data_IF_914047207829
#
_entry.id   IF_914047207829
#
_cell.length_a   1.000
_cell.length_b   1.000
_cell.length_c   1.000
_cell.angle_alpha   90.00
_cell.angle_beta   90.00
_cell.angle_gamma   90.00
#
_symmetry.space_group_name_H-M   'P 1'
#
loop_
_entity.id
_entity.type
_entity.pdbx_description
1 polymer ?
#
# COMPACT_ATOMS: atom_id res chain seq x y z
N UNK A 1 -40.04 82.01 20.41
CA UNK A 1 -39.39 82.72 19.75
C UNK A 1 -38.55 82.12 19.15
N UNK A 2 -38.31 82.73 17.90
CA UNK A 2 -37.03 83.20 16.78
C UNK A 2 -36.24 82.63 16.57
N UNK A 3 -36.87 81.45 15.15
CA UNK A 3 -35.93 82.05 13.85
C UNK A 3 -34.75 81.82 13.66
N UNK A 4 -34.64 80.09 12.46
CA UNK A 4 -33.95 80.76 11.25
C UNK A 4 -33.17 80.99 10.74
N UNK A 5 -32.07 80.45 9.62
CA UNK A 5 -32.60 79.73 7.96
C UNK A 5 -31.27 78.86 8.01
N UNK A 6 -31.57 77.64 7.38
CA UNK A 6 -30.82 77.32 5.76
C UNK A 6 -29.28 77.96 5.42
N UNK A 7 -29.15 76.69 4.78
CA UNK A 7 -28.56 76.99 3.49
C UNK A 7 -28.56 74.91 2.53
N UNK A 8 -28.52 75.00 1.58
CA UNK A 8 -28.79 74.33 0.56
C UNK A 8 -27.76 74.76 -0.57
N UNK A 9 -27.21 73.61 -0.61
CA UNK A 9 -26.02 73.61 -2.08
C UNK A 9 -25.94 72.11 -2.38
N UNK A 10 -27.12 72.25 -3.60
CA UNK A 10 -27.10 71.10 -4.68
C UNK A 10 -25.45 71.68 -5.78
N UNK A 11 -25.37 70.47 -6.35
CA UNK A 11 -24.39 70.33 -7.39
C UNK A 11 -24.49 68.98 -8.36
N UNK A 12 -24.87 68.95 -9.55
CA UNK A 12 -25.24 68.61 -10.44
C UNK A 12 -24.20 67.77 -11.14
N UNK A 13 -24.49 66.17 -11.32
CA UNK A 13 -24.53 65.10 -12.50
C UNK A 13 -23.16 65.49 -13.29
N UNK A 14 -22.53 64.23 -13.89
CA UNK A 14 -22.02 63.78 -14.95
C UNK A 14 -21.86 62.44 -15.00
N UNK A 15 -22.72 61.77 -15.87
CA UNK A 15 -22.70 60.24 -16.64
C UNK A 15 -21.50 59.99 -17.61
N UNK A 16 -20.88 59.42 -17.21
CA UNK A 16 -19.94 58.73 -18.29
C UNK A 16 -19.66 57.43 -18.42
N UNK A 17 -20.63 56.84 -19.22
CA UNK A 17 -20.82 55.08 -19.82
C UNK A 17 -19.52 55.09 -20.26
N UNK A 18 -18.66 54.01 -19.86
CA UNK A 18 -17.37 53.44 -20.50
C UNK A 18 -17.92 51.87 -20.46
N UNK A 19 -17.92 50.95 -21.39
CA UNK A 19 -18.23 49.70 -21.50
C UNK A 19 -16.51 49.12 -21.28
N UNK A 20 -16.16 48.63 -20.02
CA UNK A 20 -15.15 47.61 -19.96
C UNK A 20 -15.43 46.06 -19.61
N UNK A 21 -14.36 45.48 -20.08
CA UNK A 21 -14.78 43.93 -19.43
C UNK A 21 -14.77 43.23 -18.58
N UNK A 22 -15.54 42.40 -18.02
CA UNK A 22 -15.55 41.88 -16.99
C UNK A 22 -14.77 40.85 -16.78
N UNK A 23 -13.81 40.96 -15.56
CA UNK A 23 -12.37 40.27 -15.60
C UNK A 23 -13.61 39.27 -14.36
N UNK A 24 -14.05 38.19 -14.42
CA UNK A 24 -14.09 37.41 -13.60
C UNK A 24 -12.86 37.15 -12.28
N UNK A 25 -13.31 37.49 -11.53
CA UNK A 25 -12.09 37.19 -10.10
C UNK A 25 -12.67 36.45 -9.83
N UNK A 26 -12.24 34.90 -10.12
CA UNK A 26 -12.39 33.83 -9.03
C UNK A 26 -11.77 33.97 -7.68
N UNK A 27 -12.94 34.31 -6.98
CA UNK A 27 -11.91 34.49 -5.50
C UNK A 27 -11.45 33.40 -5.13
N UNK A 28 -10.48 33.23 -4.74
CA UNK A 28 -9.95 31.96 -3.96
C UNK A 28 -10.78 31.50 -2.46
N UNK A 29 -10.96 30.03 -2.49
CA UNK A 29 -11.67 29.88 -1.15
C UNK A 29 -11.16 30.65 -0.31
N UNK A 30 -10.96 30.82 0.84
CA UNK A 30 -10.67 30.93 2.14
C UNK A 30 -10.37 29.57 2.77
N UNK A 31 -8.98 29.62 2.94
CA UNK A 31 -8.66 28.13 3.33
C UNK A 31 -8.88 28.33 5.19
N UNK A 32 -9.70 27.69 5.69
CA UNK A 32 -10.02 27.82 6.58
C UNK A 32 -8.59 27.12 7.53
N UNK A 33 -8.25 28.09 8.69
CA UNK A 33 -7.47 27.23 9.67
C UNK A 33 -7.87 26.00 10.29
N UNK A 34 -7.90 25.00 9.62
CA UNK A 34 -8.58 23.86 10.36
C UNK A 34 -8.07 22.71 9.61
N UNK A 35 -7.25 21.87 9.68
CA UNK A 35 -6.88 20.38 9.23
C UNK A 35 -8.67 19.49 8.46
N UNK A 36 -8.35 19.92 7.51
CA UNK A 36 -9.51 18.73 6.66
C UNK A 36 -9.86 17.39 7.41
N UNK A 37 -10.81 16.43 7.42
CA UNK A 37 -11.12 15.69 8.09
C UNK A 37 -10.91 14.25 6.68
N UNK A 38 -10.15 13.39 7.41
CA UNK A 38 -9.30 12.19 6.89
C UNK A 38 -10.44 11.10 7.14
N UNK A 39 -11.18 10.49 6.11
CA UNK A 39 -10.97 9.52 6.20
C UNK A 39 -10.68 7.63 5.89
N UNK A 40 -10.60 6.93 6.57
CA UNK A 40 -9.95 6.13 6.31
C UNK A 40 -10.11 4.61 6.36
N UNK A 41 -10.59 3.84 5.85
CA UNK A 41 -10.68 2.10 4.91
C UNK A 41 -9.60 1.42 5.44
N UNK A 42 -9.59 0.48 6.47
CA UNK A 42 -8.51 -0.25 6.59
C UNK A 42 -9.25 -1.98 5.81
N UNK A 43 -8.57 -2.44 4.61
CA UNK A 43 -8.57 -3.63 3.81
C UNK A 43 -9.37 -4.94 4.60
N UNK A 44 -8.04 -5.40 6.36
CA UNK A 44 -8.66 -6.04 7.20
C UNK A 44 -8.02 -5.95 8.37
N UNK A 45 -7.70 -6.69 9.02
CA UNK A 45 -7.07 -6.51 10.53
C UNK A 45 -7.02 -8.18 11.29
N UNK A 46 -6.83 -9.12 9.98
CA UNK A 46 -6.23 -10.57 10.49
C UNK A 46 -5.39 -10.84 9.44
N UNK A 47 -3.96 -9.83 9.42
CA UNK A 47 -3.00 -10.02 8.91
C UNK A 47 -2.09 -9.21 10.09
N UNK A 48 -0.79 -9.94 10.66
CA UNK A 48 -0.05 -8.93 11.20
C UNK A 48 0.46 -7.93 10.11
N UNK A 49 1.10 -7.55 9.11
CA UNK A 49 1.07 -6.60 8.63
C UNK A 49 0.50 -5.71 8.15
N UNK A 50 -1.00 -5.79 8.53
CA UNK A 50 -2.15 -4.88 8.26
C UNK A 50 -2.56 -4.17 9.65
N UNK A 51 -2.06 -4.94 10.66
CA UNK A 51 -2.34 -5.15 12.08
C UNK A 51 -1.15 -4.06 12.63
N UNK A 52 0.08 -3.77 12.01
CA UNK A 52 1.11 -3.17 12.20
C UNK A 52 0.79 -1.80 11.86
N UNK A 53 0.45 -1.65 10.41
CA UNK A 53 0.06 -0.41 9.61
C UNK A 53 -0.62 0.31 10.30
N UNK A 54 -2.38 -0.32 10.83
CA UNK A 54 -3.21 0.09 11.45
C UNK A 54 -3.16 0.85 13.02
N UNK A 55 -2.07 0.04 13.35
CA UNK A 55 -0.84 0.72 14.85
C UNK A 55 -0.02 1.57 14.58
N UNK A 56 0.21 2.22 13.08
CA UNK A 56 1.38 3.33 13.33
C UNK A 56 0.13 4.54 12.74
N UNK A 57 -1.21 4.38 12.02
CA UNK A 57 -1.96 5.49 11.88
C UNK A 57 -1.75 6.31 12.73
N UNK A 58 -2.64 6.43 13.86
CA UNK A 58 -2.76 7.54 14.83
C UNK A 58 -1.80 7.95 15.24
N UNK A 59 -0.27 7.31 15.36
CA UNK A 59 1.25 8.06 15.73
C UNK A 59 1.08 9.30 14.80
N UNK A 60 1.01 8.76 13.58
CA UNK A 60 1.58 9.20 12.51
C UNK A 60 0.30 10.52 11.98
N UNK A 61 -1.11 10.31 12.26
CA UNK A 61 -1.57 11.21 12.59
C UNK A 61 -1.44 12.71 13.64
N UNK A 62 -1.30 11.93 14.62
CA UNK A 62 -0.61 13.20 15.54
C UNK A 62 0.85 13.56 15.28
N UNK A 63 1.62 13.12 14.72
CA UNK A 63 3.13 13.52 13.91
C UNK A 63 2.67 14.72 13.38
N UNK A 64 1.77 14.32 12.40
CA UNK A 64 1.27 15.30 10.97
C UNK A 64 0.35 16.42 11.28
N UNK A 65 -0.29 15.96 12.24
CA UNK A 65 -1.63 16.82 12.62
C UNK A 65 -2.46 17.22 11.77
N UNK A 66 -2.72 15.88 11.63
CA UNK A 66 -4.38 15.17 10.96
C UNK A 66 -5.10 14.66 11.86
N UNK A 67 -6.36 15.28 11.19
CA UNK A 67 -7.61 14.91 11.77
C UNK A 67 -8.31 13.83 11.15
N UNK A 68 -8.21 12.93 12.11
CA UNK A 68 -8.65 11.32 11.60
C UNK A 68 -10.28 11.49 12.15
N UNK A 69 -11.12 10.79 11.04
CA UNK A 69 -12.24 10.11 11.26
C UNK A 69 -12.21 8.64 11.93
N UNK A 70 -13.04 8.43 12.44
CA UNK A 70 -13.00 6.82 13.21
C UNK A 70 -13.06 5.76 11.99
N UNK A 71 -12.18 5.14 11.42
CA UNK A 71 -11.63 4.21 10.84
C UNK A 71 -12.80 3.47 9.99
N UNK A 72 -13.30 2.41 9.51
CA UNK A 72 -13.69 1.18 8.85
C UNK A 72 -12.60 0.40 8.44
N UNK A 73 -13.55 -0.61 7.93
CA UNK A 73 -13.03 -1.57 8.02
C UNK A 73 -13.39 -2.83 6.75
N UNK A 74 -13.50 -3.06 5.91
CA UNK A 74 -13.92 -3.22 4.61
C UNK A 74 -13.65 -5.12 4.50
N UNK A 75 -12.67 -5.41 5.32
CA UNK A 75 -12.69 -6.63 5.55
C UNK A 75 -12.31 -7.34 3.99
N UNK A 76 -11.54 -7.03 2.82
CA UNK A 76 -11.26 -7.58 1.88
C UNK A 76 -12.21 -7.82 0.91
N UNK A 77 -13.76 -7.44 1.37
CA UNK A 77 -14.58 -7.15 0.75
C UNK A 77 -15.16 -5.96 0.17
N UNK A 78 -14.74 -5.87 -1.70
CA UNK A 78 -14.86 -4.60 -2.30
C UNK A 78 -16.67 -3.92 -1.90
N UNK A 79 -17.47 -4.60 -1.79
CA UNK A 79 -19.21 -4.15 -1.35
C UNK A 79 -18.84 -2.91 0.08
N UNK A 80 -18.00 -3.35 0.77
CA UNK A 80 -18.01 -3.28 2.41
C UNK A 80 -17.21 -1.84 2.07
N UNK A 81 -16.08 -1.78 0.73
CA UNK A 81 -15.23 -0.84 1.07
C UNK A 81 -15.99 0.33 0.07
N UNK A 82 -16.90 0.21 -1.00
CA UNK A 82 -18.03 1.07 -1.52
C UNK A 82 -18.87 1.53 -0.64
N UNK A 83 -19.51 0.84 0.42
CA UNK A 83 -19.99 1.52 1.30
C UNK A 83 -19.22 1.97 2.65
N UNK A 84 -18.21 1.40 2.96
CA UNK A 84 -17.65 2.55 4.16
C UNK A 84 -17.07 4.15 3.62
N UNK A 85 -16.48 3.78 2.11
CA UNK A 85 -16.58 5.48 1.91
C UNK A 85 -17.39 6.23 1.83
N UNK A 86 -18.43 5.86 1.26
CA UNK A 86 -19.73 6.30 1.24
C UNK A 86 -20.28 7.33 2.54
N UNK A 87 -20.18 6.66 3.21
CA UNK A 87 -20.37 6.39 4.91
C UNK A 87 -19.57 7.37 5.56
N UNK A 88 -18.25 7.60 5.03
CA UNK A 88 -17.26 8.17 5.47
C UNK A 88 -17.61 9.94 5.08
N UNK A 89 -17.96 9.47 3.69
CA UNK A 89 -17.88 10.95 2.66
C UNK A 89 -18.95 11.59 3.25
N UNK A 90 -20.28 10.59 4.07
CA UNK A 90 -21.79 11.48 4.06
C UNK A 90 -21.49 12.04 5.65
N UNK A 91 -19.98 11.61 6.71
CA UNK A 91 -19.93 11.95 7.69
C UNK A 91 -18.73 13.03 7.45
N UNK A 92 -18.46 13.93 6.13
CA UNK A 92 -17.71 14.93 6.31
C UNK A 92 -16.13 14.58 5.97
N UNK A 93 -15.71 13.54 5.63
CA UNK A 93 -14.11 13.26 4.84
C UNK A 93 -14.28 14.25 3.84
N UNK A 94 -13.38 14.81 3.79
CA UNK A 94 -12.72 15.79 2.85
C UNK A 94 -11.69 14.87 1.89
N UNK A 95 -10.56 13.95 2.51
CA UNK A 95 -9.88 13.21 1.55
C UNK A 95 -9.72 11.93 1.94
N UNK A 96 -9.80 10.66 0.98
CA UNK A 96 -9.80 9.25 1.48
C UNK A 96 -8.79 8.51 0.79
N UNK A 97 -8.39 7.71 2.47
CA UNK A 97 -7.25 6.78 2.85
C UNK A 97 -7.76 5.35 2.32
N UNK A 98 -7.35 4.31 1.52
CA UNK A 98 -7.83 3.70 1.00
C UNK A 98 -6.58 2.35 0.71
N UNK A 99 -7.47 1.12 0.74
CA UNK A 99 -6.32 -0.10 0.30
C UNK A 99 -7.06 -1.05 -0.58
N UNK A 100 -7.61 -0.76 -1.74
CA UNK A 100 -8.81 -1.87 -2.25
C UNK A 100 -8.14 -2.99 -2.85
N UNK A 101 -8.94 -4.14 -2.50
CA UNK A 101 -8.15 -5.46 -2.68
C UNK A 101 -8.21 -5.38 -3.86
N UNK A 102 -9.44 -5.73 -4.77
CA UNK A 102 -9.77 -5.52 -6.00
C UNK A 102 -9.60 -4.62 -6.51
N UNK A 103 -8.61 -4.31 -7.88
CA UNK A 103 -7.85 -3.32 -8.18
C UNK A 103 -8.76 -2.57 -9.10
N UNK A 104 -9.56 -3.66 -10.05
CA UNK A 104 -10.25 -3.19 -11.04
C UNK A 104 -11.77 -2.68 -10.42
N UNK A 105 -12.24 -3.00 -9.54
CA UNK A 105 -13.90 -2.86 -8.69
C UNK A 105 -13.95 -1.33 -8.70
N UNK A 106 -12.80 -1.41 -8.26
CA UNK A 106 -13.01 -0.02 -7.16
C UNK A 106 -13.20 1.25 -8.51
N UNK A 107 -12.81 1.36 -9.16
CA UNK A 107 -12.78 2.42 -10.38
C UNK A 107 -14.14 3.28 -10.57
N UNK A 108 -15.01 2.86 -10.40
CA UNK A 108 -16.42 3.25 -10.56
C UNK A 108 -16.63 4.51 -8.96
N UNK A 109 -16.22 3.57 -8.44
CA UNK A 109 -15.81 4.89 -6.27
C UNK A 109 -14.95 5.67 -6.78
N UNK A 110 -14.10 5.25 -7.10
CA UNK A 110 -12.94 6.53 -7.60
C UNK A 110 -13.16 7.47 -8.85
N UNK A 111 -14.43 7.64 -9.28
CA UNK A 111 -14.76 8.12 -10.53
C UNK A 111 -15.68 8.93 -9.71
N UNK A 112 -17.11 8.19 -8.88
CA UNK A 112 -17.43 9.21 -7.76
C UNK A 112 -16.88 10.25 -6.70
N UNK A 113 -15.42 9.74 -6.24
CA UNK A 113 -14.70 10.64 -5.26
C UNK A 113 -14.54 11.73 -6.35
N UNK A 114 -13.87 11.57 -7.61
CA UNK A 114 -13.59 12.77 -8.27
C UNK A 114 -14.39 13.61 -8.70
N UNK A 115 -15.61 12.94 -9.07
CA UNK A 115 -17.25 14.16 -9.28
C UNK A 115 -17.26 15.27 -8.07
N UNK A 116 -16.88 14.51 -6.85
CA UNK A 116 -17.14 14.79 -5.60
C UNK A 116 -15.82 16.02 -5.44
N UNK A 117 -14.75 16.19 -6.23
CA UNK A 117 -13.60 16.59 -5.58
C UNK A 117 -13.51 16.30 -4.38
N UNK A 118 -13.02 14.82 -4.05
CA UNK A 118 -12.42 14.32 -2.78
C UNK A 118 -11.42 13.65 -3.11
N UNK A 119 -10.06 13.99 -3.16
CA UNK A 119 -9.08 13.51 -2.88
C UNK A 119 -9.01 11.82 -2.24
N UNK A 120 -8.11 11.12 -3.20
CA UNK A 120 -7.82 9.80 -2.46
C UNK A 120 -6.38 9.75 -2.50
N UNK A 121 -6.09 8.83 -1.83
CA UNK A 121 -5.03 8.53 -1.32
C UNK A 121 -4.85 6.71 -1.15
N UNK A 122 -4.57 6.05 -2.20
CA UNK A 122 -4.42 4.27 -2.05
C UNK A 122 -2.69 4.14 -1.42
N UNK A 123 -3.24 3.25 -0.55
CA UNK A 123 -1.73 2.36 -0.18
C UNK A 123 -1.73 1.26 -0.29
N UNK A 124 -0.78 0.46 -0.71
CA UNK A 124 -0.42 -1.08 -1.05
C UNK A 124 -0.74 -0.86 -1.97
N UNK A 125 -2.00 -0.81 -2.76
CA UNK A 125 -2.40 -1.38 -3.75
C UNK A 125 -2.61 -0.17 -4.36
N UNK A 126 -2.55 -0.32 -6.32
CA UNK A 126 -2.69 0.43 -6.97
C UNK A 126 -4.02 0.16 -8.01
N UNK A 127 -5.06 1.27 -8.07
CA UNK A 127 -5.79 0.89 -8.63
C UNK A 127 -5.81 0.61 -10.29
N UNK A 128 -6.15 -0.08 -10.67
CA UNK A 128 -5.96 -0.75 -12.30
C UNK A 128 -6.57 1.13 -12.71
N UNK A 129 -7.83 1.46 -12.50
CA UNK A 129 -8.45 2.77 -13.27
C UNK A 129 -8.65 3.75 -12.20
N UNK A 130 -9.45 4.95 -12.52
CA UNK A 130 -10.07 5.79 -11.82
C UNK A 130 -8.69 6.85 -11.24
N UNK A 131 -8.94 8.15 -10.72
CA UNK A 131 -7.83 8.99 -10.47
C UNK A 131 -7.73 8.68 -8.90
N UNK A 132 -6.26 9.19 -8.81
CA UNK A 132 -5.80 9.15 -7.52
C UNK A 132 -5.19 10.19 -7.38
N UNK A 133 -4.49 10.56 -5.87
CA UNK A 133 -3.82 11.99 -5.90
C UNK A 133 -2.64 10.89 -5.91
N UNK A 134 -2.28 10.46 -5.24
CA UNK A 134 -1.21 9.28 -5.05
C UNK A 134 -1.75 7.87 -4.39
N UNK A 135 -0.41 7.18 -5.22
CA UNK A 135 -0.16 5.74 -4.68
C UNK A 135 0.46 5.51 -3.87
N UNK A 136 0.23 4.72 -2.62
CA UNK A 136 1.71 4.92 -1.50
C UNK A 136 1.92 3.57 -1.41
N UNK A 137 3.18 2.97 -2.19
CA UNK A 137 3.31 1.44 -2.09
C UNK A 137 4.66 1.44 -2.63
N UNK A 138 5.23 -0.01 -2.26
CA UNK A 138 6.49 -0.79 -2.82
C UNK A 138 6.32 -0.92 -3.34
N UNK A 139 7.74 -1.06 -4.56
CA UNK A 139 7.53 -1.86 -6.18
C UNK A 139 7.28 -2.98 -5.86
N UNK A 140 6.17 -3.64 -6.04
CA UNK A 140 5.85 -5.20 -5.87
C UNK A 140 6.33 -5.91 -7.15
N UNK A 141 6.99 -5.31 -8.00
CA UNK A 141 7.61 -5.99 -9.47
C UNK A 141 8.93 -6.43 -8.99
N UNK A 142 9.59 -5.65 -8.44
CA UNK A 142 10.81 -5.92 -7.33
C UNK A 142 10.54 -6.93 -6.51
N UNK A 143 9.76 -6.83 -5.75
CA UNK A 143 9.95 -7.79 -4.88
C UNK A 143 9.68 -9.34 -5.79
N UNK A 144 9.14 -9.74 -6.39
CA UNK A 144 9.34 -10.67 -7.68
C UNK A 144 10.33 -11.19 -8.22
N UNK A 145 11.22 -10.03 -8.40
CA UNK A 145 12.19 -10.27 -8.90
C UNK A 145 13.37 -10.34 -8.15
N UNK A 146 13.46 -9.85 -6.66
CA UNK A 146 14.44 -10.19 -5.71
C UNK A 146 14.24 -11.56 -4.96
N UNK A 147 13.16 -11.96 -5.13
CA UNK A 147 12.66 -13.65 -4.86
C UNK A 147 13.19 -14.39 -5.74
N UNK A 148 13.23 -14.03 -6.76
CA UNK A 148 13.42 -14.80 -7.82
C UNK A 148 15.09 -15.06 -7.40
N UNK A 149 15.57 -13.80 -7.74
CA UNK A 149 17.15 -14.02 -7.77
C UNK A 149 17.62 -14.50 -6.83
N UNK A 150 17.27 -14.10 -5.36
CA UNK A 150 17.86 -14.93 -4.22
C UNK A 150 17.19 -16.29 -4.41
N UNK A 151 16.04 -16.98 -4.61
CA UNK A 151 15.88 -18.74 -4.59
C UNK A 151 16.80 -18.56 -5.73
N UNK A 152 16.77 -18.74 -7.04
CA UNK A 152 17.67 -18.97 -7.93
C UNK A 152 18.93 -19.12 -7.48
N UNK A 153 20.15 -17.87 -7.14
CA UNK A 153 21.00 -18.21 -6.06
C UNK A 153 21.19 -19.22 -5.20
N UNK A 154 20.50 -18.96 -4.37
CA UNK A 154 20.43 -20.49 -3.08
C UNK A 154 19.97 -21.71 -3.90
N UNK A 155 19.46 -21.83 -4.46
CA UNK A 155 19.16 -23.28 -5.38
C UNK A 155 19.93 -24.03 -6.36
N UNK A 156 21.28 -22.28 -6.89
CA UNK A 156 22.22 -22.90 -8.04
C UNK A 156 21.84 -23.13 -9.40
N UNK A 157 20.68 -22.58 -9.54
CA UNK A 157 19.42 -22.10 -10.65
C UNK A 157 19.00 -23.21 -11.36
N UNK A 158 19.05 -24.29 -10.25
CA UNK A 158 17.82 -25.72 -10.41
C UNK A 158 17.26 -26.29 -9.85
N UNK A 159 16.25 -26.99 -9.85
CA UNK A 159 15.26 -27.64 -8.57
C UNK A 159 13.70 -27.14 -9.09
N UNK A 160 12.79 -27.54 -8.41
CA UNK A 160 11.25 -27.00 -7.41
C UNK A 160 11.42 -25.88 -7.12
N UNK A 161 10.35 -24.90 -7.38
CA UNK A 161 10.21 -23.79 -6.22
C UNK A 161 8.24 -23.88 -6.60
N UNK A 162 8.03 -23.69 -5.44
CA UNK A 162 6.65 -23.20 -4.90
C UNK A 162 6.01 -22.08 -4.73
N UNK A 163 5.81 -21.25 -5.69
CA UNK A 163 5.42 -19.79 -5.34
C UNK A 163 3.53 -19.74 -5.00
N UNK A 164 3.73 -19.90 -3.61
CA UNK A 164 1.86 -18.93 -3.05
C UNK A 164 1.80 -17.75 -3.10
N UNK A 165 1.07 -17.62 -4.39
CA UNK A 165 0.50 -16.22 -4.87
C UNK A 165 -0.28 -15.49 -4.02
N UNK A 166 -0.58 -14.23 -4.13
CA UNK A 166 -1.65 -13.63 -3.57
C UNK A 166 -2.77 -13.79 -4.50
N UNK A 167 -4.06 -13.06 -4.22
CA UNK A 167 -5.15 -12.91 -5.16
C UNK A 167 -4.79 -12.39 -6.49
N UNK A 168 -5.10 -12.72 -7.60
CA UNK A 168 -4.69 -11.85 -9.20
C UNK A 168 -6.01 -10.91 -9.37
N UNK A 169 -7.14 -11.13 -8.06
CA UNK A 169 -7.75 -9.64 -9.17
C UNK A 169 -7.41 -8.67 -8.34
N UNK A 170 -5.97 -8.47 -7.80
CA UNK A 170 -4.99 -7.73 -6.64
C UNK A 170 -3.78 -7.28 -7.46
N UNK A 171 -3.45 -5.98 -8.08
CA UNK A 171 -1.95 -5.65 -8.79
C UNK A 171 -0.88 -6.07 -7.76
N UNK A 172 -0.96 -6.21 -6.49
CA UNK A 172 0.23 -7.13 -5.84
C UNK A 172 0.33 -8.27 -6.12
N UNK A 173 -0.63 -9.08 -6.45
CA UNK A 173 -0.94 -10.32 -6.42
C UNK A 173 -0.43 -10.65 -8.07
N UNK A 174 -0.28 -10.00 -8.74
CA UNK A 174 -0.31 -10.00 -10.72
C UNK A 174 1.41 -9.41 -10.10
N UNK A 175 1.70 -8.17 -10.04
CA UNK A 175 3.03 -7.77 -9.97
C UNK A 175 4.06 -8.50 -9.51
N UNK A 176 3.99 -9.38 -8.55
CA UNK A 176 4.57 -10.23 -7.76
C UNK A 176 4.68 -11.48 -8.75
N UNK A 177 3.75 -12.14 -8.84
CA UNK A 177 3.67 -13.37 -9.90
C UNK A 177 4.22 -12.92 -10.84
N UNK A 178 3.95 -12.41 -12.20
CA UNK A 178 4.44 -11.89 -13.11
C UNK A 178 6.18 -11.72 -13.24
N UNK A 179 6.45 -11.02 -12.34
CA UNK A 179 7.75 -10.32 -12.19
C UNK A 179 8.79 -11.43 -11.52
N UNK A 180 8.20 -12.44 -10.77
CA UNK A 180 8.81 -13.73 -10.03
C UNK A 180 8.98 -14.69 -11.69
N UNK A 181 8.35 -14.86 -12.30
CA UNK A 181 7.79 -15.80 -13.36
C UNK A 181 8.67 -15.64 -14.15
N UNK A 182 8.65 -13.71 -14.93
CA UNK A 182 9.45 -13.55 -16.00
C UNK A 182 11.33 -13.70 -15.31
N UNK A 183 11.24 -13.40 -14.16
CA UNK A 183 12.75 -13.56 -14.03
C UNK A 183 13.44 -15.15 -13.72
N UNK A 184 12.64 -15.98 -13.53
CA UNK A 184 12.88 -17.34 -13.63
C UNK A 184 13.15 -18.08 -14.40
N UNK A 185 12.14 -17.31 -15.38
CA UNK A 185 11.80 -18.09 -17.15
C UNK A 185 13.32 -17.17 -18.08
N UNK A 186 14.05 -15.88 -17.91
CA UNK A 186 15.06 -15.38 -17.83
C UNK A 186 16.21 -16.29 -17.79
N UNK A 187 16.34 -15.96 -16.16
CA UNK A 187 17.81 -15.86 -15.57
C UNK A 187 17.48 -17.38 -14.91
N UNK A 188 16.74 -18.07 -14.98
CA UNK A 188 16.80 -19.97 -14.28
C UNK A 188 16.26 -21.00 -14.90
N UNK A 189 16.02 -20.99 -16.00
CA UNK A 189 15.34 -21.79 -16.71
C UNK A 189 15.71 -23.25 -16.05
N UNK A 190 16.25 -23.76 -15.92
CA UNK A 190 16.02 -25.17 -15.10
C UNK A 190 15.44 -25.06 -13.96
N UNK A 191 14.85 -24.26 -13.28
CA UNK A 191 13.62 -24.35 -12.14
C UNK A 191 12.64 -24.32 -12.48
N UNK A 192 12.05 -25.82 -12.16
CA UNK A 192 10.50 -25.64 -11.86
C UNK A 192 9.92 -24.85 -10.94
N UNK A 193 8.36 -24.00 -11.84
CA UNK A 193 7.64 -23.21 -10.82
C UNK A 193 6.31 -23.68 -10.42
N UNK A 194 5.89 -23.92 -9.38
CA UNK A 194 4.20 -24.34 -9.06
C UNK A 194 3.71 -23.23 -8.54
N UNK A 195 2.55 -22.62 -9.74
CA UNK A 195 1.67 -21.79 -8.97
C UNK A 195 0.99 -21.79 -8.43
N UNK A 196 0.50 -21.10 -7.18
CA UNK A 196 -0.79 -21.66 -5.85
C UNK A 196 -1.37 -20.46 -5.56
N UNK A 197 -2.48 -20.00 -6.37
CA UNK A 197 -3.25 -18.84 -5.87
C UNK A 197 -4.14 -19.33 -4.96
N UNK A 198 -3.22 -18.16 -3.50
CA UNK A 198 -3.98 -18.70 -2.04
C UNK A 198 -5.09 -17.57 -1.74
N UNK A 199 -5.16 -16.42 -3.01
CA UNK A 199 -6.03 -15.78 -2.68
C UNK A 199 -5.84 -14.92 -1.34
N UNK A 200 -4.94 -14.69 -0.63
CA UNK A 200 -4.34 -14.11 0.28
C UNK A 200 -5.40 -14.86 1.45
N UNK A 201 -5.12 -16.22 1.57
CA UNK A 201 -6.05 -17.19 2.51
C UNK A 201 -4.95 -17.80 2.87
N UNK A 202 -4.32 -17.65 4.33
CA UNK A 202 -3.43 -19.08 5.07
C UNK A 202 -3.71 -20.37 4.73
N UNK A 203 -5.28 -20.45 5.01
CA UNK A 203 -5.76 -21.87 4.58
C UNK A 203 -5.34 -22.81 3.56
N UNK A 204 -5.67 -21.94 2.47
CA UNK A 204 -5.38 -21.97 1.01
C UNK A 204 -4.45 -22.70 0.75
N UNK A 205 -3.38 -21.54 1.38
CA UNK A 205 -1.71 -22.00 1.24
C UNK A 205 -1.01 -23.03 1.76
N UNK A 206 -2.02 -23.46 3.11
CA UNK A 206 -0.98 -24.59 3.90
C UNK A 206 -1.94 -25.92 3.05
N UNK A 207 -3.04 -25.93 2.39
CA UNK A 207 -3.94 -26.84 1.93
C UNK A 207 -3.14 -27.09 0.37
N UNK A 208 -2.79 -26.26 0.00
CA UNK A 208 -2.60 -26.02 -1.85
C UNK A 208 -0.60 -26.63 -1.83
N UNK A 209 0.38 -25.86 -0.75
CA UNK A 209 1.75 -26.02 -0.12
C UNK A 209 1.62 -28.15 0.30
N UNK A 210 0.68 -28.18 1.27
CA UNK A 210 1.06 -29.70 1.25
C UNK A 210 0.56 -30.79 0.54
N UNK A 211 -0.21 -29.98 -0.79
CA UNK A 211 -0.48 -31.13 -1.78
C UNK A 211 0.67 -31.02 -2.61
N UNK A 212 1.07 -30.12 -3.16
CA UNK A 212 2.14 -30.32 -3.84
C UNK A 212 3.43 -30.71 -3.23
N UNK A 213 3.93 -30.43 -2.37
CA UNK A 213 4.94 -31.28 -1.32
C UNK A 213 4.60 -32.75 -1.24
N UNK A 214 3.58 -33.20 -1.63
CA UNK A 214 3.09 -35.12 -1.73
C UNK A 214 3.37 -35.27 -2.61
N UNK A 215 3.21 -34.58 -4.09
CA UNK A 215 3.14 -34.73 -5.29
C UNK A 215 4.71 -34.32 -5.75
N UNK A 216 5.23 -33.53 -4.91
CA UNK A 216 6.63 -33.27 -5.65
C UNK A 216 7.41 -33.13 -4.46
N UNK A 217 7.60 -34.40 -3.73
CA UNK A 217 9.02 -34.15 -2.33
C UNK A 217 10.01 -33.81 -2.37
N UNK A 218 10.83 -33.58 -3.91
CA UNK A 218 11.42 -32.83 -4.55
C UNK A 218 12.00 -31.35 -4.39
N UNK A 219 10.75 -30.68 -3.71
CA UNK A 219 10.72 -29.30 -3.51
C UNK A 219 11.77 -28.93 -3.26
N UNK A 220 12.57 -27.74 -3.22
CA UNK A 220 13.78 -27.00 -3.13
C UNK A 220 13.74 -25.48 -2.49
N UNK A 221 12.47 -24.97 -3.00
CA UNK A 221 12.00 -23.49 -3.05
C UNK A 221 10.59 -23.84 -2.66
N UNK A 222 10.63 -21.96 -1.90
CA UNK A 222 8.93 -21.53 -1.29
C UNK A 222 8.94 -20.07 -1.42
N UNK A 223 8.15 -20.03 -2.22
CA UNK A 223 8.35 -18.42 -2.10
C UNK A 223 6.83 -17.42 -2.08
N UNK A 224 6.67 -16.54 -0.47
CA UNK A 224 5.52 -16.21 -0.17
C UNK A 224 5.27 -15.05 -0.42
N UNK A 225 3.94 -14.44 -1.01
CA UNK A 225 4.10 -13.08 -1.44
C UNK A 225 3.28 -12.76 -0.20
N UNK A 226 3.21 -13.03 0.85
CA UNK A 226 2.54 -11.91 1.98
C UNK A 226 3.07 -13.01 3.23
N UNK A 227 3.64 -12.80 4.19
CA UNK A 227 4.36 -13.46 5.65
C UNK A 227 3.20 -13.09 6.76
N UNK A 228 2.46 -11.86 6.88
CA UNK A 228 1.35 -11.45 7.34
C UNK A 228 -0.17 -12.65 7.36
N UNK A 229 0.33 -13.61 6.19
CA UNK A 229 -0.85 -15.03 5.84
C UNK A 229 -0.32 -15.83 6.11
N UNK A 230 1.07 -16.25 4.87
CA UNK A 230 1.21 -17.22 4.95
C UNK A 230 2.16 -17.83 5.70
N UNK A 231 3.08 -17.56 6.51
CA UNK A 231 4.04 -17.54 7.58
C UNK A 231 3.70 -18.98 8.45
N UNK A 232 3.08 -18.63 9.18
CA UNK A 232 2.46 -19.66 10.11
C UNK A 232 2.16 -20.36 9.66
N UNK A 233 1.00 -20.94 8.68
CA UNK A 233 0.64 -21.93 8.03
C UNK A 233 1.70 -22.93 7.08
N UNK A 234 2.32 -22.13 6.36
CA UNK A 234 3.55 -22.55 5.60
C UNK A 234 4.45 -22.81 6.73
N UNK A 235 5.01 -22.81 7.62
CA UNK A 235 6.09 -23.15 8.50
C UNK A 235 5.44 -24.79 9.27
N UNK A 236 4.42 -24.45 9.83
CA UNK A 236 3.10 -25.51 9.90
C UNK A 236 3.25 -26.92 9.14
N UNK A 237 2.92 -26.66 7.75
CA UNK A 237 3.58 -27.39 6.81
C UNK A 237 4.47 -28.38 6.84
N UNK A 238 5.38 -27.52 6.67
CA UNK A 238 6.94 -27.82 6.95
C UNK A 238 7.41 -28.32 8.00
N UNK A 239 6.69 -28.22 8.90
CA UNK A 239 7.10 -29.00 10.64
C UNK A 239 6.61 -30.31 10.36
N UNK A 240 5.26 -30.46 10.01
CA UNK A 240 4.53 -31.78 10.19
C UNK A 240 4.87 -32.58 8.90
N UNK A 241 5.52 -32.54 7.64
CA UNK A 241 6.28 -33.20 6.85
C UNK A 241 7.88 -32.86 7.36
N UNK A 242 8.07 -32.77 8.08
CA UNK A 242 9.83 -33.03 8.38
C UNK A 242 10.90 -32.24 7.73
N UNK A 243 10.05 -31.34 6.90
CA UNK A 243 11.19 -30.15 6.30
C UNK A 243 11.36 -28.86 6.82
N UNK A 244 11.08 -28.67 8.02
CA UNK A 244 11.75 -27.26 8.71
C UNK A 244 12.76 -28.01 9.20
N UNK A 245 13.73 -27.52 8.51
CA UNK A 245 15.28 -28.46 9.09
C UNK A 245 15.87 -26.87 8.84
N UNK A 246 16.91 -26.70 9.58
CA UNK A 246 18.57 -25.77 9.56
C UNK A 246 19.27 -25.37 8.08
N UNK A 247 19.26 -24.23 8.14
CA UNK A 247 19.90 -23.84 6.39
C UNK A 247 21.02 -24.79 6.22
N UNK A 248 21.67 -25.65 7.14
CA UNK A 248 23.11 -26.25 6.94
C UNK A 248 22.53 -27.74 6.59
N UNK A 249 20.86 -28.03 6.45
CA UNK A 249 20.84 -29.40 6.01
C UNK A 249 21.07 -29.61 4.43
N UNK A 250 21.46 -30.58 4.28
CA UNK A 250 21.02 -30.45 2.36
C UNK A 250 19.75 -30.74 2.07
N UNK A 251 18.93 -31.81 3.22
CA UNK A 251 17.51 -31.02 2.76
C UNK A 251 16.59 -30.12 3.15
N UNK A 252 17.06 -29.08 3.36
CA UNK A 252 16.61 -27.38 3.68
C UNK A 252 15.47 -27.49 2.65
N UNK A 253 14.58 -26.79 2.82
CA UNK A 253 13.95 -26.10 1.85
C UNK A 253 13.91 -24.78 2.10
N UNK A 254 14.39 -24.11 1.00
CA UNK A 254 14.63 -22.34 0.90
C UNK A 254 13.43 -21.42 1.28
N UNK A 255 13.42 -21.00 2.04
CA UNK A 255 12.07 -20.04 1.93
C UNK A 255 11.83 -18.76 1.87
N UNK A 256 11.64 -17.69 0.74
CA UNK A 256 11.41 -16.49 0.93
C UNK A 256 10.20 -15.56 1.05
N UNK A 257 9.84 -14.69 2.13
CA UNK A 257 8.62 -14.02 2.04
C UNK A 257 8.69 -12.30 1.20
N UNK A 258 7.58 -11.79 1.70
CA UNK A 258 7.41 -10.33 1.88
C UNK A 258 6.23 -10.03 3.17
N UNK A 259 7.10 -9.16 3.29
CA UNK A 259 6.40 -8.16 4.31
C UNK A 259 7.27 -7.91 5.46
N UNK A 260 8.14 -8.31 5.86
CA UNK A 260 8.98 -8.01 6.60
C UNK A 260 8.38 -8.04 8.44
N UNK A 261 7.45 -8.94 8.24
CA UNK A 261 6.33 -8.15 9.95
C UNK A 261 7.61 -9.17 10.96
N UNK A 262 7.97 -8.56 12.29
CA UNK A 262 8.22 -8.69 13.93
C UNK A 262 8.84 -10.99 13.60
N UNK A 263 7.38 -11.22 13.44
CA UNK A 263 7.14 -12.78 12.99
C UNK A 263 8.67 -13.62 11.54
N UNK A 264 8.82 -12.94 11.00
CA UNK A 264 9.33 -13.33 9.92
C UNK A 264 10.68 -12.88 10.56
N UNK A 265 11.02 -12.17 10.86
CA UNK A 265 12.42 -11.74 11.73
C UNK A 265 12.87 -12.66 12.73
N UNK A 266 11.98 -13.03 13.25
CA UNK A 266 11.77 -14.16 14.25
C UNK A 266 12.01 -15.42 13.69
N UNK A 267 11.70 -15.69 12.77
CA UNK A 267 11.61 -17.25 11.70
C UNK A 267 13.21 -16.71 11.22
N UNK A 268 13.42 -15.56 10.95
CA UNK A 268 15.18 -15.87 10.02
C UNK A 268 16.00 -15.89 10.69
N UNK A 269 16.00 -15.55 12.14
CA UNK A 269 16.51 -15.50 13.31
C UNK A 269 17.27 -17.13 14.03
N UNK A 270 16.11 -18.05 13.38
CA UNK A 270 15.67 -18.71 13.94
C UNK A 270 16.14 -20.09 12.74
N UNK A 271 16.61 -19.58 11.74
CA UNK A 271 17.00 -20.36 10.43
C UNK A 271 15.32 -20.92 10.14
N UNK A 272 14.11 -20.89 10.77
CA UNK A 272 13.17 -21.74 9.72
C UNK A 272 12.56 -20.60 8.18
N UNK A 273 12.62 -19.50 8.37
CA UNK A 273 12.81 -18.97 7.01
C UNK A 273 14.55 -18.65 6.71
N UNK A 274 14.75 -18.15 5.37
CA UNK A 274 15.73 -17.30 5.02
C UNK A 274 16.06 -16.13 4.46
N UNK A 275 15.01 -15.68 4.41
CA UNK A 275 14.57 -14.43 3.82
C UNK A 275 12.90 -13.95 3.63
N UNK A 276 13.11 -12.58 3.80
CA UNK A 276 11.62 -11.40 3.51
C UNK A 276 12.11 -10.10 3.06
N UNK A 277 11.22 -9.76 1.85
CA UNK A 277 11.45 -8.29 1.42
C UNK A 277 10.61 -7.70 2.48
N UNK A 278 11.04 -6.54 3.20
CA UNK A 278 10.41 -5.82 3.85
C UNK A 278 9.70 -4.78 3.49
N UNK A 279 8.32 -4.95 3.69
CA UNK A 279 7.57 -4.08 2.85
C UNK A 279 7.27 -2.85 4.10
N UNK A 280 7.34 -1.61 3.93
CA UNK A 280 7.58 -0.67 5.06
C UNK A 280 5.88 0.05 5.65
N UNK A 281 5.31 -0.72 6.54
CA UNK A 281 3.86 -0.29 7.09
C UNK A 281 3.93 0.86 7.70
N UNK A 282 5.41 1.11 8.30
CA UNK A 282 5.25 2.52 9.17
C UNK A 282 5.46 3.80 8.03
N UNK A 283 6.37 3.15 7.07
CA UNK A 283 6.16 4.75 6.06
C UNK A 283 4.90 4.93 5.14
N UNK A 284 4.41 3.40 4.91
CA UNK A 284 2.49 3.17 4.00
C UNK A 284 1.87 4.11 5.38
N UNK A 285 1.69 4.40 6.53
CA UNK A 285 1.04 4.94 7.19
C UNK A 285 1.55 6.69 7.06
N UNK A 286 2.72 6.35 7.72
CA UNK A 286 2.75 8.05 7.28
C UNK A 286 3.07 9.10 5.97
N UNK A 287 3.03 8.03 4.83
CA UNK A 287 2.89 9.09 3.97
C UNK A 287 1.65 8.74 3.55
N UNK A 288 0.88 7.82 2.95
CA UNK A 288 -0.49 7.76 3.28
C UNK A 288 -1.18 9.25 4.04
N UNK A 289 -0.41 9.95 5.35
CA UNK A 289 -1.40 10.33 5.81
C UNK A 289 -0.99 11.96 5.40
N UNK A 290 0.41 11.94 5.20
CA UNK A 290 1.43 13.11 4.40
C UNK A 290 0.57 13.46 3.00
N UNK A 291 0.18 12.84 2.02
CA UNK A 291 -0.24 13.57 0.89
C UNK A 291 -1.47 12.79 1.14
N UNK A 292 -2.64 12.60 2.36
CA UNK A 292 -3.84 12.81 2.62
C UNK A 292 -4.23 14.38 2.89
N UNK A 293 -2.96 15.24 3.75
CA UNK A 293 -2.72 16.34 4.06
C UNK A 293 -2.07 17.48 3.37
N UNK A 294 -1.18 16.89 2.38
CA UNK A 294 -1.15 17.36 1.16
C UNK A 294 -2.40 17.97 0.35
N UNK A 295 -2.63 16.58 -0.28
CA UNK A 295 -4.21 17.11 -0.99
C UNK A 295 -5.18 17.99 -0.32
N UNK A 296 -5.24 18.25 1.08
CA UNK A 296 -6.38 19.07 0.93
C UNK A 296 -5.86 20.56 1.37
N UNK A 297 -4.18 20.37 2.09
CA UNK A 297 -3.87 21.89 1.13
C UNK A 297 -3.32 22.39 0.00
N UNK A 298 -4.01 21.74 -1.14
CA UNK A 298 -3.69 22.11 -2.55
C UNK A 298 -2.66 21.87 -3.12
N UNK A 299 -1.59 21.29 -2.30
CA UNK A 299 -0.14 20.87 -2.69
C UNK A 299 -0.10 19.81 -4.37
N UNK A 300 1.11 20.10 -5.04
CA UNK A 300 0.86 18.94 -5.97
C UNK A 300 2.62 18.42 -5.95
N UNK A 301 2.64 17.42 -6.99
CA UNK A 301 3.72 16.72 -6.83
C UNK A 301 4.69 16.44 -8.22
N UNK A 302 5.33 16.38 -8.40
CA UNK A 302 6.02 15.87 -9.47
C UNK A 302 7.15 14.66 -9.90
N UNK A 303 7.28 13.83 -10.95
CA UNK A 303 8.20 12.72 -10.67
C UNK A 303 9.04 13.05 -10.56
N UNK A 304 10.27 11.84 -9.49
CA UNK A 304 11.30 12.04 -9.01
C UNK A 304 11.72 11.29 -7.62
N UNK A 305 12.50 11.84 -7.79
CA UNK A 305 13.23 10.95 -5.86
C UNK A 305 13.06 12.63 -4.88
N UNK A 306 12.46 11.34 -4.00
CA UNK A 306 12.15 12.20 -2.55
C UNK A 306 13.06 12.37 -1.74
N UNK A 307 12.28 13.18 -0.69
CA UNK A 307 13.57 13.70 0.59
C UNK A 307 13.52 12.43 1.69
N UNK A 308 12.92 11.11 1.15
CA UNK A 308 12.65 10.15 2.22
C UNK A 308 13.20 8.54 1.39
N UNK A 309 13.96 9.15 0.41
CA UNK A 309 14.53 7.66 0.05
C UNK A 309 13.42 6.61 -1.13
N UNK A 310 12.21 7.44 -1.41
CA UNK A 310 11.73 6.93 -2.44
C UNK A 310 11.94 7.67 -4.02
N UNK A 311 10.97 7.07 -4.82
CA UNK A 311 10.53 7.86 -6.03
C UNK A 311 9.38 7.60 -6.60
N UNK A 312 8.78 8.83 -6.81
CA UNK A 312 7.48 9.40 -7.34
C UNK A 312 7.89 9.05 -8.94
N UNK A 313 6.66 8.34 -8.89
CA UNK A 313 6.73 7.86 -10.44
C UNK A 313 5.17 8.35 -11.42
N UNK A 314 5.00 8.88 -12.50
CA UNK A 314 3.47 9.17 -12.89
C UNK A 314 2.84 7.61 -13.42
N UNK A 315 1.89 8.18 -13.14
CA UNK A 315 0.77 6.66 -13.47
C UNK A 315 -0.52 7.37 -14.73
N UNK A 316 -0.99 6.46 -15.30
CA UNK A 316 -1.72 6.83 -16.34
C UNK A 316 -3.10 7.54 -15.20
N UNK A 317 -3.67 7.35 -14.17
CA UNK A 317 -4.33 7.48 -13.14
C UNK A 317 -4.20 8.38 -12.08
N UNK A 318 -2.84 8.62 -11.71
CA UNK A 318 -1.98 9.92 -10.99
C UNK A 318 -0.54 9.48 -10.43
N UNK A 319 -0.46 9.51 -9.19
CA UNK A 319 1.46 9.43 -9.27
C UNK A 319 1.02 8.44 -8.23
N UNK A 320 2.23 7.31 -7.93
CA UNK A 320 2.89 6.59 -6.63
C UNK A 320 4.14 6.99 -6.29
N UNK A 321 4.17 6.93 -4.78
CA UNK A 321 5.58 6.85 -4.71
C UNK A 321 5.80 5.68 -4.09
N UNK A 322 6.92 5.35 -4.93
CA UNK A 322 7.36 3.97 -4.77
C UNK A 322 8.51 4.14 -2.79
N UNK A 323 7.99 3.55 -2.29
CA UNK A 323 8.58 3.06 -1.14
C UNK A 323 10.13 2.01 -1.24
N UNK A 324 11.12 2.43 -0.37
CA UNK A 324 11.93 1.58 -0.32
C UNK A 324 11.28 0.30 -0.04
N UNK A 325 11.63 -0.84 -0.24
CA UNK A 325 11.48 -2.41 0.34
C UNK A 325 13.19 -3.22 0.06
N UNK A 326 13.77 -3.10 1.22
CA UNK A 326 15.10 -3.64 1.31
C UNK A 326 14.85 -5.47 1.60
N UNK A 327 15.59 -6.21 0.87
CA UNK A 327 15.70 -7.85 1.05
C UNK A 327 16.54 -7.84 2.86
N UNK A 328 15.80 -8.84 3.59
CA UNK A 328 16.37 -9.51 4.83
C UNK A 328 16.55 -10.13 5.04
N UNK A 329 17.59 -10.95 5.26
CA UNK A 329 18.29 -11.92 5.48
C UNK A 329 18.90 -12.21 6.74
N UNK A 330 19.59 -13.46 7.06
CA UNK A 330 19.97 -13.30 8.75
C UNK A 330 21.29 -12.59 9.14
N UNK A 331 21.96 -11.80 7.99
CA UNK A 331 22.98 -10.94 8.00
C UNK A 331 22.47 -9.53 8.19
N UNK A 332 21.50 -9.11 8.05
CA UNK A 332 20.78 -7.61 8.18
C UNK A 332 19.42 -7.92 9.09
N UNK A 333 19.06 -8.88 9.04
CA UNK A 333 17.59 -8.58 10.43
C UNK A 333 17.79 -8.32 11.62
N UNK A 334 18.91 -7.84 12.25
CA UNK A 334 19.13 -7.33 13.77
C UNK A 334 19.37 -5.43 13.22
N UNK A 335 19.04 -5.29 12.07
CA UNK A 335 19.08 -3.58 11.84
C UNK A 335 18.21 -2.95 12.26
N UNK A 336 18.10 -2.39 13.46
CA UNK A 336 16.96 -1.36 14.02
C UNK A 336 16.39 -0.78 13.46
N UNK A 337 16.90 0.19 12.25
CA UNK A 337 15.89 0.78 11.03
C UNK A 337 15.21 -0.20 10.57
N UNK A 338 14.12 -1.68 10.37
CA UNK A 338 13.67 -2.30 10.08
C UNK A 338 12.87 -2.18 10.75
N UNK A 339 10.99 -1.88 10.26
CA UNK A 339 10.23 -1.91 11.06
C UNK A 339 9.56 -2.79 11.73
N UNK A 340 9.63 -3.85 11.41
CA UNK A 340 9.52 -5.03 11.71
C UNK A 340 10.56 -5.17 13.18
N UNK A 341 11.93 -4.36 13.32
CA UNK A 341 12.07 -4.62 14.26
C UNK A 341 11.51 -3.58 15.28
N UNK A 342 10.78 -2.34 15.12
CA UNK A 342 10.06 -1.25 16.03
C UNK A 342 8.66 -1.26 16.42
N UNK A 343 8.21 -2.62 15.67
CA UNK A 343 6.88 -2.87 16.18
C UNK A 343 7.25 -3.21 18.11
N UNK A 344 6.61 -2.75 18.57
CA UNK A 344 6.48 -2.80 20.11
C UNK A 344 4.90 -3.53 20.56
#
# INVERSE_FOLDING_TARGET
MKLKPLAACAVLVAALAACGAGTTTTTPAAGGEGGGKVGIDHPRADSDFWNSYIKYIPEMADELGVELMTATNSQNDVAKLVNNVQALIGQGAQAIVMAPQDTGAIASTLQNLENKNIPVITVDTRPDKGKVYMVVRADNRAYGTKSCEYLGEQLGGKGKVVQLMGALSSINGRDRAEAFGECMKEKFPDIEVFDEPTEWEGSKAASMLQTRLEQHPDVKGIYMHAGGVHLAPTLQVLRQKGLLLPPDDPKHVVVISNDGIPQEFEAIRKGEIDATISQPADLYAKYALYYAKAALEGKTFEPGATDHDSTIIELPNGLEDQLPAPLVTKENVEDPTLWGNQVK
#
